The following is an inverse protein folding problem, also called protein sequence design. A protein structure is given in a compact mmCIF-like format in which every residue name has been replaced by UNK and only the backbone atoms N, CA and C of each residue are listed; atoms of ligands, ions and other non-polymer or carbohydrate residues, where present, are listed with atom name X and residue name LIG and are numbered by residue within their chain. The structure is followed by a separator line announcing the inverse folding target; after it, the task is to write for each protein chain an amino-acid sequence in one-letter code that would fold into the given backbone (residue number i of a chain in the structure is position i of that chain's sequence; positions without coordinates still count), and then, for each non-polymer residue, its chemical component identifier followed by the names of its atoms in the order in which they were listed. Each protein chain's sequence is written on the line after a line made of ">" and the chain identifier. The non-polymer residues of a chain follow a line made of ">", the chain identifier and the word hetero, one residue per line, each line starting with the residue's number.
data_IF_547284831073
#
_entry.id   IF_547284831073
#
_cell.length_a   1.000
_cell.length_b   1.000
_cell.length_c   1.000
_cell.angle_alpha   90.00
_cell.angle_beta   90.00
_cell.angle_gamma   90.00
#
_symmetry.space_group_name_H-M   'P 1'
#
loop_
_entity.id
_entity.type
_entity.pdbx_description
1 polymer ?
#
# COMPACT_ATOMS: atom_id res chain seq x y z
N UNK A 1 -28.84 -5.08 -13.18
CA UNK A 1 -27.98 -4.15 -12.19
C UNK A 1 -26.72 -4.35 -13.56
N UNK A 2 -26.27 -2.78 -13.60
CA UNK A 2 -25.12 -2.98 -14.51
C UNK A 2 -24.04 -3.16 -14.17
N UNK A 3 -23.44 -3.97 -14.57
CA UNK A 3 -21.43 -4.33 -14.60
C UNK A 3 -21.38 -3.03 -14.60
N UNK A 4 -21.01 -2.34 -13.11
CA UNK A 4 -20.21 -1.32 -13.35
C UNK A 4 -18.27 -1.76 -13.96
N UNK A 5 -17.83 -0.92 -14.69
CA UNK A 5 -16.64 -0.92 -15.28
C UNK A 5 -15.60 -1.03 -14.14
N UNK A 6 -15.72 -0.22 -12.76
CA UNK A 6 -15.23 -0.56 -11.38
C UNK A 6 -15.10 -2.20 -11.10
N UNK A 7 -16.29 -2.72 -11.48
CA UNK A 7 -16.13 -4.14 -11.00
C UNK A 7 -15.34 -4.80 -11.96
N UNK A 8 -14.63 -4.47 -13.12
CA UNK A 8 -14.26 -5.85 -14.30
C UNK A 8 -12.84 -6.38 -13.56
N UNK A 9 -12.64 -7.89 -13.46
CA UNK A 9 -11.44 -7.86 -13.30
C UNK A 9 -10.11 -7.43 -14.06
N UNK A 10 -10.14 -7.25 -15.01
CA UNK A 10 -9.05 -6.11 -15.43
C UNK A 10 -8.41 -4.83 -14.42
N UNK A 11 -9.90 -4.24 -14.26
CA UNK A 11 -9.37 -3.16 -13.46
C UNK A 11 -8.95 -3.92 -11.96
N UNK A 12 -9.36 -4.77 -10.94
CA UNK A 12 -9.30 -5.19 -10.15
C UNK A 12 -7.44 -5.99 -9.99
N UNK A 13 -7.16 -6.66 -11.46
CA UNK A 13 -5.71 -6.73 -11.24
C UNK A 13 -5.42 -5.31 -11.60
N UNK A 14 -5.48 -4.75 -12.24
CA UNK A 14 -4.41 -3.39 -12.42
C UNK A 14 -4.23 -2.67 -11.14
N UNK A 15 -5.47 -2.46 -10.01
CA UNK A 15 -5.50 -1.82 -8.80
C UNK A 15 -4.30 -2.46 -7.66
N UNK A 16 -4.63 -4.13 -8.17
CA UNK A 16 -3.60 -5.04 -7.43
C UNK A 16 -2.39 -5.13 -7.92
N UNK A 17 -1.85 -4.70 -8.72
CA UNK A 17 -0.45 -4.60 -9.16
C UNK A 17 0.00 -2.89 -8.82
N UNK A 18 -0.88 -1.86 -8.82
CA UNK A 18 -0.16 -0.57 -8.36
C UNK A 18 -0.29 -0.39 -6.96
N UNK A 19 -1.30 -1.63 -6.16
CA UNK A 19 -0.84 -1.03 -4.67
C UNK A 19 0.59 -1.59 -3.92
N UNK A 20 1.62 -1.98 -5.57
CA UNK A 20 2.98 -2.23 -4.57
C UNK A 20 3.73 -0.49 -4.60
N UNK A 21 3.43 0.17 -5.64
CA UNK A 21 4.03 1.67 -5.84
C UNK A 21 3.57 2.29 -4.62
N UNK A 22 2.82 2.47 -3.49
CA UNK A 22 2.64 3.36 -2.31
C UNK A 22 3.55 2.20 -1.42
N UNK A 23 4.41 0.85 -1.76
CA UNK A 23 4.84 -0.37 -0.97
C UNK A 23 6.04 0.17 -0.89
N UNK A 24 6.84 0.72 -2.27
CA UNK A 24 8.17 0.99 -2.93
C UNK A 24 8.51 2.26 -2.66
N UNK A 25 7.61 3.26 -2.57
CA UNK A 25 7.87 4.99 -2.32
C UNK A 25 8.25 5.13 -0.97
N UNK A 26 9.39 4.18 -0.57
CA UNK A 26 10.34 5.11 0.39
C UNK A 26 11.48 5.43 0.25
N UNK A 27 11.91 6.53 0.95
CA UNK A 27 13.25 7.16 1.21
C UNK A 27 14.44 5.83 0.77
N UNK A 28 15.04 5.86 -0.10
CA UNK A 28 16.55 5.24 0.28
C UNK A 28 17.35 4.67 1.21
N UNK A 29 17.37 5.38 1.77
CA UNK A 29 17.71 5.08 3.40
C UNK A 29 16.95 4.29 4.49
N UNK A 30 15.60 4.30 3.94
CA UNK A 30 14.96 3.74 4.89
C UNK A 30 14.87 2.27 4.38
N UNK A 31 15.63 1.87 3.23
CA UNK A 31 15.98 0.71 2.47
C UNK A 31 17.55 0.11 3.18
N UNK A 32 18.30 1.01 3.65
CA UNK A 32 19.85 0.68 4.39
C UNK A 32 19.49 -0.82 5.93
N UNK A 33 20.03 -1.50 5.48
CA UNK A 33 19.86 -2.62 6.63
C UNK A 33 20.31 -1.78 7.82
N UNK A 34 21.11 -0.86 7.98
CA UNK A 34 20.98 -0.08 9.77
C UNK A 34 19.93 0.57 9.82
N UNK A 35 19.16 0.73 9.10
CA UNK A 35 17.72 1.81 9.07
C UNK A 35 16.82 0.85 10.35
N UNK A 36 16.32 0.75 11.25
CA UNK A 36 15.26 0.13 12.26
C UNK A 36 14.09 -0.18 10.72
N UNK A 37 13.36 0.94 10.68
CA UNK A 37 12.90 0.40 9.48
C UNK A 37 12.51 -0.62 7.85
N UNK A 38 13.80 -1.25 8.06
CA UNK A 38 14.16 -1.88 6.80
C UNK A 38 13.11 -3.01 6.30
N UNK A 39 12.85 -3.54 7.45
CA UNK A 39 11.74 -5.46 7.61
C UNK A 39 10.29 -4.43 7.19
N UNK A 40 9.88 -3.07 7.24
CA UNK A 40 8.82 -2.81 7.09
C UNK A 40 7.88 -2.72 5.46
N UNK A 41 8.44 -2.24 4.79
CA UNK A 41 8.56 -2.17 3.42
C UNK A 41 8.58 -3.77 2.55
N UNK A 42 9.37 -4.67 3.49
CA UNK A 42 9.73 -5.98 2.59
C UNK A 42 8.34 -6.68 3.39
N UNK A 43 7.42 -6.79 4.12
CA UNK A 43 6.67 -7.66 5.21
C UNK A 43 5.57 -6.82 4.16
N UNK A 44 5.30 -5.69 4.30
CA UNK A 44 3.89 -4.93 3.02
C UNK A 44 4.11 -6.02 1.64
N UNK A 45 5.43 -6.18 1.02
CA UNK A 45 5.30 -6.37 -0.26
C UNK A 45 5.26 -8.15 0.02
N UNK A 46 5.43 -8.60 0.97
CA UNK A 46 5.64 -9.91 1.16
C UNK A 46 3.90 -10.10 0.95
N UNK A 47 3.36 -9.69 2.29
CA UNK A 47 1.57 -9.66 2.68
C UNK A 47 0.92 -9.44 0.92
N UNK A 48 1.27 -8.78 0.04
CA UNK A 48 0.75 -8.52 -0.93
C UNK A 48 0.65 -9.19 -1.69
N UNK A 49 1.86 -9.26 -2.53
CA UNK A 49 2.19 -10.82 -3.01
C UNK A 49 1.65 -11.95 -2.73
N UNK A 50 1.58 -12.40 -1.40
CA UNK A 50 0.75 -13.74 -1.15
C UNK A 50 -0.60 -13.39 -1.49
N UNK A 51 -1.50 -12.42 -0.99
CA UNK A 51 -2.76 -12.25 -1.39
C UNK A 51 -3.20 -12.20 -2.90
N UNK A 52 -1.95 -11.20 -3.48
CA UNK A 52 -2.18 -11.07 -5.03
C UNK A 52 -2.02 -12.63 -5.73
N UNK A 53 -1.19 -13.78 -5.40
CA UNK A 53 -0.54 -14.89 -5.73
C UNK A 53 -1.62 -15.46 -5.61
N UNK A 54 -2.80 -15.84 -4.03
CA UNK A 54 -3.79 -16.21 -3.81
C UNK A 54 -4.92 -16.10 -4.61
N UNK A 55 -5.25 -14.37 -5.16
CA UNK A 55 -6.16 -14.35 -5.86
C UNK A 55 -6.12 -14.49 -7.23
N UNK A 56 -5.17 -14.75 -8.07
CA UNK A 56 -4.66 -14.93 -9.18
C UNK A 56 -4.45 -16.25 -9.57
N UNK A 57 -4.01 -17.02 -9.10
CA UNK A 57 -3.65 -18.36 -8.95
C UNK A 57 -4.72 -19.10 -8.62
N UNK A 58 -5.02 -18.98 -7.30
CA UNK A 58 -6.23 -20.39 -7.28
C UNK A 58 -7.66 -19.62 -7.55
N UNK A 59 -7.59 -18.59 -7.87
CA UNK A 59 -9.23 -18.13 -7.87
C UNK A 59 -10.34 -18.01 -7.08
N UNK A 60 -9.79 -18.91 -5.80
CA UNK A 60 -11.17 -19.20 -4.62
C UNK A 60 -11.74 -18.02 -4.01
N UNK A 61 -13.12 -17.90 -3.58
CA UNK A 61 -13.93 -17.15 -2.85
C UNK A 61 -13.58 -16.96 -1.66
N UNK A 62 -11.85 -17.13 -1.37
CA UNK A 62 -11.44 -16.95 0.14
C UNK A 62 -11.35 -15.36 0.31
N UNK A 63 -12.08 -14.82 1.48
CA UNK A 63 -11.87 -13.77 1.54
C UNK A 63 -10.68 -13.37 2.64
N UNK A 64 -10.03 -14.31 2.91
CA UNK A 64 -8.73 -14.19 3.67
C UNK A 64 -8.03 -12.94 3.20
N UNK A 65 -7.57 -13.02 1.48
CA UNK A 65 -6.43 -12.65 0.81
C UNK A 65 -7.03 -11.09 0.84
N UNK A 66 -7.95 -10.42 0.35
CA UNK A 66 -8.89 -9.45 0.83
C UNK A 66 -8.62 -8.74 1.73
N UNK A 67 -8.98 -9.23 3.34
CA UNK A 67 -8.34 -8.64 4.50
C UNK A 67 -7.00 -8.68 4.66
N UNK A 68 -6.27 -9.35 4.03
CA UNK A 68 -4.50 -9.72 4.09
C UNK A 68 -4.31 -7.76 3.17
N UNK A 69 -4.65 -7.79 2.45
CA UNK A 69 -4.40 -6.29 1.37
C UNK A 69 -4.91 -5.13 2.37
N UNK A 70 -6.03 -5.21 2.59
CA UNK A 70 -6.71 -3.99 3.52
C UNK A 70 -5.76 -3.34 4.56
N UNK A 71 -5.46 -4.48 5.41
CA UNK A 71 -4.80 -4.41 6.37
C UNK A 71 -3.38 -4.14 6.27
N UNK A 72 -2.77 -4.51 4.87
CA UNK A 72 -1.16 -4.25 4.63
C UNK A 72 -1.17 -2.28 3.81
N UNK A 73 -2.39 -2.08 3.68
CA UNK A 73 -2.53 -0.87 3.53
C UNK A 73 -2.44 0.13 4.15
N UNK A 74 -3.76 -0.40 5.08
CA UNK A 74 -3.72 0.48 6.55
C UNK A 74 -2.49 0.44 7.33
N UNK A 75 -1.98 -0.85 7.50
CA UNK A 75 -0.65 -0.55 8.31
C UNK A 75 0.16 0.19 7.75
N UNK A 76 0.39 0.63 5.82
CA UNK A 76 1.35 0.94 5.45
C UNK A 76 1.15 2.71 5.70
N UNK A 77 -0.08 3.65 5.93
CA UNK A 77 -0.32 4.40 6.26
C UNK A 77 -0.12 4.51 7.78
N UNK A 78 -0.39 3.84 8.45
CA UNK A 78 0.04 3.91 10.16
C UNK A 78 1.58 3.87 10.66
N UNK A 79 2.04 3.32 9.84
CA UNK A 79 3.45 3.10 9.76
C UNK A 79 4.29 4.47 9.18
N UNK A 80 3.62 5.09 7.87
CA UNK A 80 4.21 6.23 7.44
C UNK A 80 3.97 7.24 8.09
N UNK A 81 2.44 7.57 9.52
CA UNK A 81 2.30 8.68 9.77
C UNK A 81 3.29 8.72 11.16
N UNK A 82 3.57 7.39 11.69
CA UNK A 82 4.67 7.04 12.76
C UNK A 82 6.00 7.52 12.50
N UNK A 83 6.23 7.12 11.01
CA UNK A 83 7.88 7.58 10.80
C UNK A 83 7.71 8.70 10.07
N UNK A 84 7.02 9.21 9.41
CA UNK A 84 6.87 10.91 9.38
C UNK A 84 7.42 12.11 10.29
N UNK A 85 6.73 11.55 11.39
CA UNK A 85 7.15 12.81 12.62
C UNK A 85 8.83 12.51 12.60
N UNK A 86 9.31 11.19 12.78
CA UNK A 86 10.61 11.56 13.14
C UNK A 86 11.59 11.91 12.14
N UNK A 87 11.23 12.00 11.08
CA UNK A 87 12.12 12.19 9.85
C UNK A 87 11.57 13.28 9.07
N UNK A 88 10.84 14.00 9.38
CA UNK A 88 10.47 15.44 8.94
C UNK A 88 11.77 16.44 8.94
N UNK A 89 12.35 16.16 9.85
CA UNK A 89 13.64 17.57 9.89
C UNK A 89 15.27 16.55 9.79
N UNK A 90 16.30 17.13 8.92
CA UNK A 90 17.26 16.33 8.65
C UNK A 90 18.52 17.74 9.06
N UNK A 91 19.62 17.05 9.77
CA UNK A 91 20.34 18.34 10.05
C UNK A 91 21.31 18.14 8.85
N UNK A 92 21.37 19.53 8.32
CA UNK A 92 22.71 19.33 7.04
C UNK A 92 22.89 20.66 7.56
N UNK A 93 24.56 20.26 7.47
CA UNK A 93 25.71 21.58 7.81
C UNK A 93 25.33 22.49 9.07
N UNK A 94 24.55 21.95 10.33
CA UNK A 94 24.35 22.60 11.41
C UNK A 94 23.22 23.41 11.75
N UNK A 95 22.34 23.17 10.67
CA UNK A 95 20.82 23.79 10.07
C UNK A 95 19.53 22.73 10.19
N UNK A 96 18.52 22.49 10.97
CA UNK A 96 17.92 21.73 11.12
C UNK A 96 17.02 21.93 9.57
N UNK A 97 17.11 21.37 8.66
CA UNK A 97 16.35 21.77 7.46
C UNK A 97 15.12 20.36 7.42
N UNK A 98 14.17 20.87 7.20
CA UNK A 98 12.98 19.77 6.77
C UNK A 98 12.53 19.42 5.31
N UNK A 99 12.78 18.08 5.64
CA UNK A 99 13.26 16.79 4.32
C UNK A 99 11.62 17.22 3.42
N UNK A 100 11.15 18.11 2.74
CA UNK A 100 10.35 18.03 2.03
C UNK A 100 10.21 16.81 0.63
N UNK A 101 11.71 16.48 0.18
CA UNK A 101 11.26 15.39 -0.31
C UNK A 101 10.31 14.26 0.17
N UNK A 102 10.91 13.97 1.53
CA UNK A 102 10.81 12.92 2.03
C UNK A 102 8.91 12.92 2.92
N UNK A 103 8.86 14.35 2.92
CA UNK A 103 7.08 14.37 3.05
C UNK A 103 6.34 14.52 2.03
N UNK A 104 6.68 15.09 1.04
CA UNK A 104 6.02 14.50 -0.32
C UNK A 104 5.53 13.33 -0.75
N UNK A 105 6.80 13.03 -0.57
CA UNK A 105 6.81 11.36 -1.52
C UNK A 105 5.69 10.39 -0.35
N UNK A 106 6.03 11.00 0.75
CA UNK A 106 5.09 10.10 2.17
C UNK A 106 3.84 10.58 1.95
N UNK A 107 3.26 11.59 1.59
CA UNK A 107 1.93 12.19 1.33
C UNK A 107 1.29 11.59 0.03
N UNK A 108 2.25 11.21 -1.49
CA UNK A 108 1.59 11.36 -2.12
C UNK A 108 1.48 9.27 -2.08
N UNK A 109 1.91 8.71 -1.53
CA UNK A 109 1.75 7.12 -1.19
C UNK A 109 0.84 7.02 -0.09
N UNK A 110 0.52 7.80 1.21
CA UNK A 110 -0.61 7.65 1.60
C UNK A 110 -1.70 8.21 1.31
N UNK A 111 -1.80 9.12 0.53
CA UNK A 111 -3.43 9.53 -0.43
C UNK A 111 -3.41 8.19 -1.23
N UNK A 112 -2.52 7.23 -2.05
CA UNK A 112 -2.67 6.40 -3.04
C UNK A 112 -3.35 5.39 -1.78
N UNK A 113 -2.72 4.58 -0.94
CA UNK A 113 -3.04 3.67 -0.08
C UNK A 113 -4.41 4.43 0.60
N UNK A 114 -4.69 5.49 0.91
CA UNK A 114 -6.12 5.55 1.38
C UNK A 114 -6.81 5.52 0.50
N UNK A 115 -6.90 6.15 -1.31
CA UNK A 115 -7.69 5.52 -2.28
C UNK A 115 -8.05 4.02 -2.65
N UNK A 116 -6.82 3.20 -2.20
CA UNK A 116 -6.92 1.87 -2.32
C UNK A 116 -7.70 1.21 -1.59
N UNK A 117 -7.81 1.87 -0.35
CA UNK A 117 -8.79 1.41 1.04
C UNK A 117 -9.78 1.53 0.61
N UNK A 118 -10.36 3.38 0.11
CA UNK A 118 -11.53 3.49 -0.08
C UNK A 118 -12.22 2.33 -1.54
N UNK A 119 -11.49 2.15 -2.33
CA UNK A 119 -11.68 1.12 -3.58
C UNK A 119 -12.14 -0.02 -3.10
N UNK A 120 -11.22 -0.79 -2.32
CA UNK A 120 -11.38 -2.37 -1.72
C UNK A 120 -12.73 -2.34 -0.91
N UNK A 121 -13.31 -1.19 -0.47
CA UNK A 121 -14.34 -1.31 0.70
C UNK A 121 -15.58 -1.02 0.17
N UNK A 122 -15.74 -0.64 -1.16
CA UNK A 122 -16.43 -0.42 -2.48
C UNK A 122 -17.70 -2.02 -2.28
N UNK A 123 -18.80 -1.76 -2.43
CA UNK A 123 -19.21 -3.31 -2.04
C UNK A 123 -19.68 -4.08 -3.16
N UNK A 124 -18.83 -3.14 -4.55
CA UNK A 124 -19.35 -3.46 -5.85
C UNK A 124 -18.08 -4.63 -6.64
N UNK A 125 -16.76 -3.95 -5.76
CA UNK A 125 -15.37 -4.44 -5.90
C UNK A 125 -15.30 -6.06 -5.11
N UNK A 126 -16.15 -5.69 -3.98
CA UNK A 126 -16.40 -6.90 -2.87
C UNK A 126 -17.05 -7.90 -3.50
N UNK A 127 -18.14 -7.65 -3.93
CA UNK A 127 -18.68 -8.53 -4.88
C UNK A 127 -18.58 -9.06 -5.96
N UNK A 128 -17.56 -8.49 -7.18
CA UNK A 128 -17.14 -8.83 -8.01
C UNK A 128 -15.95 -9.88 -7.63
N UNK A 129 -15.56 -9.63 -6.67
CA UNK A 129 -14.32 -10.82 -6.28
C UNK A 129 -14.72 -12.39 -5.84
N UNK A 130 -16.30 -11.92 -5.45
CA UNK A 130 -16.65 -13.03 -4.53
C UNK A 130 -17.92 -14.00 -5.20
N UNK A 131 -18.24 -13.22 -6.53
CA UNK A 131 -19.03 -13.70 -7.46
C UNK A 131 -18.70 -14.62 -8.89
N UNK A 132 -16.80 -14.63 -8.85
CA UNK A 132 -16.23 -15.73 -9.63
C UNK A 132 -15.70 -16.72 -8.89
#
# INVERSE_FOLDING_TARGET
>A
MQRRPIAARKIIVAMLTTQVVPLLMFPPESFSTNSQEWWLPVLLVVMIAAAVLELLVRGGRTLWPWHLMIFAQGFNIISRIMMMWAHATVTSGGATVLNVPYLALTLIAMTWSAFLLWYWELPDVRLGVARD
#
